data_IF_175435080705
#
_entry.id   IF_175435080705
#
_cell.length_a   1.000
_cell.length_b   1.000
_cell.length_c   1.000
_cell.angle_alpha   90.00
_cell.angle_beta   90.00
_cell.angle_gamma   90.00
#
_symmetry.space_group_name_H-M   'P 1'
#
loop_
_entity.id
_entity.type
_entity.pdbx_description
1 polymer ?
#
# COMPACT_ATOMS: atom_id res chain seq x y z
N UNK A 1 40.20 -32.12 -32.07
CA UNK A 1 38.83 -31.18 -31.26
C UNK A 1 38.73 -31.11 -30.12
N UNK A 2 39.49 -29.50 -29.67
CA UNK A 2 39.35 -29.49 -28.12
C UNK A 2 38.15 -29.15 -27.80
N UNK A 3 37.80 -29.08 -26.49
CA UNK A 3 35.92 -28.85 -26.28
C UNK A 3 36.31 -27.01 -25.94
N UNK A 4 34.84 -26.51 -25.80
CA UNK A 4 34.79 -25.36 -26.31
C UNK A 4 34.96 -24.90 -24.39
N UNK A 5 35.57 -23.69 -24.57
CA UNK A 5 36.06 -22.92 -23.16
C UNK A 5 34.79 -22.58 -23.19
N UNK A 6 34.85 -23.20 -21.09
CA UNK A 6 33.52 -22.67 -20.42
C UNK A 6 32.99 -21.13 -20.51
N UNK A 7 31.68 -21.43 -20.35
CA UNK A 7 30.75 -19.75 -20.48
C UNK A 7 31.49 -18.73 -19.17
N UNK A 8 31.88 -17.42 -19.28
CA UNK A 8 31.97 -16.14 -18.09
C UNK A 8 31.24 -16.92 -17.12
N UNK A 9 31.19 -16.63 -15.83
CA UNK A 9 30.21 -16.82 -14.46
C UNK A 9 29.33 -15.45 -14.33
N UNK A 10 28.22 -15.97 -14.63
CA UNK A 10 27.42 -14.92 -14.63
C UNK A 10 27.49 -14.00 -13.45
N UNK A 11 27.36 -12.73 -14.21
CA UNK A 11 27.48 -11.57 -13.57
C UNK A 11 26.79 -11.43 -12.25
N UNK A 12 27.53 -11.42 -10.87
CA UNK A 12 27.06 -11.61 -9.35
C UNK A 12 25.96 -9.93 -9.43
N UNK A 13 24.80 -10.89 -9.47
CA UNK A 13 23.49 -9.56 -8.84
C UNK A 13 23.89 -8.80 -8.03
N UNK A 14 23.77 -7.64 -8.87
CA UNK A 14 23.90 -6.54 -8.27
C UNK A 14 22.51 -6.14 -7.90
N UNK A 15 22.76 -5.63 -6.50
CA UNK A 15 22.51 -6.01 -5.47
C UNK A 15 21.11 -4.81 -5.83
N UNK A 16 19.76 -4.84 -5.94
CA UNK A 16 19.06 -3.92 -6.36
C UNK A 16 18.51 -3.03 -5.87
N UNK A 17 19.07 -1.59 -6.17
CA UNK A 17 19.27 -0.60 -5.52
C UNK A 17 17.72 0.07 -5.56
N UNK A 18 16.81 0.52 -5.09
CA UNK A 18 15.23 1.15 -5.28
C UNK A 18 15.53 2.58 -5.06
N UNK A 19 15.17 3.60 -6.10
CA UNK A 19 16.37 4.57 -5.91
C UNK A 19 14.74 5.66 -6.07
N UNK A 20 14.07 6.40 -5.21
CA UNK A 20 12.73 7.08 -5.08
C UNK A 20 13.04 8.98 -5.15
N UNK A 21 12.23 9.54 -6.04
CA UNK A 21 12.11 11.07 -5.37
C UNK A 21 11.62 11.02 -3.80
N UNK A 22 12.53 11.62 -3.15
CA UNK A 22 12.55 12.43 -1.82
C UNK A 22 11.14 13.34 -1.81
N UNK A 23 10.96 14.47 -2.63
CA UNK A 23 10.65 15.11 -2.79
C UNK A 23 8.92 15.40 -3.15
N UNK A 24 8.45 13.62 -3.56
CA UNK A 24 7.36 12.65 -3.95
C UNK A 24 6.85 11.82 -2.69
N UNK A 25 5.81 12.98 -1.89
CA UNK A 25 5.16 12.26 -0.49
C UNK A 25 4.39 10.53 -1.39
N UNK A 26 3.71 10.72 -2.44
CA UNK A 26 3.11 9.35 -3.25
C UNK A 26 4.53 8.43 -3.43
N UNK A 27 5.12 8.69 -3.92
CA UNK A 27 6.11 8.01 -4.11
C UNK A 27 6.77 7.24 -2.86
N UNK A 28 7.02 8.08 -2.35
CA UNK A 28 7.59 7.27 -0.81
C UNK A 28 6.55 6.35 0.16
N UNK A 29 5.63 6.71 0.01
CA UNK A 29 3.99 5.64 0.51
C UNK A 29 4.12 4.75 -0.33
N UNK A 30 3.68 4.81 -1.73
CA UNK A 30 3.99 3.59 -2.32
C UNK A 30 5.06 2.73 -2.26
N UNK A 31 6.29 3.12 -2.15
CA UNK A 31 7.57 2.26 -2.07
C UNK A 31 7.11 1.66 -1.00
N UNK A 32 7.27 2.40 0.50
CA UNK A 32 6.70 2.21 1.72
C UNK A 32 5.73 0.67 1.89
N UNK A 33 4.47 1.19 1.08
CA UNK A 33 3.21 -0.14 0.79
C UNK A 33 3.75 -1.49 0.17
N UNK A 34 4.76 -0.75 -0.89
CA UNK A 34 5.03 -1.88 -1.56
C UNK A 34 5.87 -3.25 -0.77
N UNK A 35 6.96 -1.80 0.01
CA UNK A 35 7.70 -2.93 0.69
C UNK A 35 7.26 -3.97 1.45
N UNK A 36 6.19 -3.88 2.60
CA UNK A 36 5.86 -4.54 3.41
C UNK A 36 5.61 -5.20 3.12
N UNK A 37 4.60 -5.43 1.60
CA UNK A 37 4.02 -6.57 1.15
C UNK A 37 5.30 -7.79 0.60
N UNK A 38 6.29 -7.19 0.05
CA UNK A 38 7.14 -7.82 -0.39
C UNK A 38 8.15 -8.10 0.72
N UNK A 39 8.70 -7.82 1.99
CA UNK A 39 8.79 -8.15 3.21
C UNK A 39 8.14 -9.47 3.85
N UNK A 40 7.07 -9.40 3.93
CA UNK A 40 6.03 -10.19 4.36
C UNK A 40 5.40 -11.48 3.82
N UNK A 41 5.51 -11.24 2.63
CA UNK A 41 5.56 -12.33 1.50
C UNK A 41 7.14 -12.80 1.26
N UNK A 42 7.96 -12.27 1.38
CA UNK A 42 9.80 -12.78 1.44
C UNK A 42 9.48 -14.03 1.90
N UNK A 43 9.99 -15.21 1.52
CA UNK A 43 10.30 -16.43 2.66
C UNK A 43 11.36 -16.74 3.21
N UNK A 44 12.06 -16.03 3.14
CA UNK A 44 13.62 -15.99 3.51
C UNK A 44 14.42 -16.12 4.64
N UNK A 45 12.75 -15.81 6.00
CA UNK A 45 13.07 -16.13 7.30
C UNK A 45 11.74 -16.20 7.48
N UNK A 46 11.40 -17.87 7.26
CA UNK A 46 10.90 -18.79 7.80
C UNK A 46 9.59 -18.80 8.52
N UNK A 47 8.80 -17.50 8.19
CA UNK A 47 7.29 -17.11 8.51
C UNK A 47 6.75 -16.20 7.37
N UNK A 48 6.72 -16.31 6.07
CA UNK A 48 6.04 -15.92 5.17
C UNK A 48 4.68 -15.82 5.22
N UNK A 49 4.18 -14.92 4.81
CA UNK A 49 2.96 -15.04 4.65
C UNK A 49 2.10 -15.24 3.40
N UNK A 50 1.05 -16.05 3.00
CA UNK A 50 0.79 -15.82 2.04
C UNK A 50 -0.48 -14.91 1.25
N UNK A 51 0.52 -13.90 0.68
CA UNK A 51 -0.63 -12.82 -0.38
C UNK A 51 -2.46 -13.61 -1.01
N UNK A 52 -3.47 -12.69 -0.28
CA UNK A 52 -4.52 -13.32 -1.38
C UNK A 52 -4.60 -11.89 -2.08
N UNK A 53 -4.80 -11.46 -3.71
CA UNK A 53 -4.89 -11.35 -4.53
C UNK A 53 -6.33 -10.92 -5.02
N UNK A 54 -7.20 -11.35 -4.03
CA UNK A 54 -8.80 -11.83 -4.41
C UNK A 54 -9.40 -10.31 -4.66
N UNK A 55 -9.64 -9.41 -4.28
CA UNK A 55 -10.09 -8.13 -4.90
C UNK A 55 -9.25 -7.91 -6.43
N UNK A 56 -8.21 -7.70 -6.54
CA UNK A 56 -7.88 -7.81 -7.97
C UNK A 56 -8.53 -8.55 -8.57
N UNK A 57 -7.98 -9.60 -8.81
CA UNK A 57 -8.39 -10.48 -9.69
C UNK A 57 -10.14 -10.73 -9.89
N UNK A 58 -11.10 -10.47 -8.97
CA UNK A 58 -12.44 -10.04 -9.15
C UNK A 58 -12.42 -9.12 -9.94
N UNK A 59 -11.77 -8.21 -9.60
CA UNK A 59 -11.98 -6.52 -10.36
C UNK A 59 -11.48 -7.10 -12.05
N UNK A 60 -10.59 -8.27 -12.31
CA UNK A 60 -9.78 -8.05 -13.36
C UNK A 60 -10.78 -8.88 -14.40
N UNK A 61 -11.62 -10.33 -13.49
CA UNK A 61 -12.91 -11.01 -14.06
C UNK A 61 -13.83 -9.77 -14.24
N UNK A 62 -14.43 -9.58 -13.60
CA UNK A 62 -15.67 -8.03 -13.81
C UNK A 62 -15.37 -7.61 -15.15
N UNK A 63 -14.18 -6.54 -14.96
CA UNK A 63 -13.66 -6.03 -16.35
C UNK A 63 -13.44 -6.88 -17.81
N UNK A 64 -13.07 -7.71 -17.55
CA UNK A 64 -13.16 -8.60 -18.97
C UNK A 64 -14.69 -9.18 -19.18
N UNK A 65 -15.03 -9.67 -18.23
CA UNK A 65 -16.59 -9.72 -18.14
C UNK A 65 -17.46 -9.14 -19.16
N UNK A 66 -17.19 -7.97 -18.82
CA UNK A 66 -17.92 -6.43 -18.93
C UNK A 66 -17.55 -6.20 -20.79
N UNK A 67 -15.97 -6.15 -20.90
CA UNK A 67 -15.57 -6.15 -22.29
C UNK A 67 -15.88 -7.27 -23.39
N UNK A 68 -15.94 -8.38 -22.65
CA UNK A 68 -16.06 -9.61 -23.70
C UNK A 68 -17.91 -9.73 -23.95
N UNK A 69 -18.55 -8.78 -22.92
CA UNK A 69 -20.36 -8.68 -23.12
C UNK A 69 -20.49 -7.90 -24.52
N UNK A 70 -19.76 -6.69 -24.57
CA UNK A 70 -19.87 -5.09 -25.21
C UNK A 70 -19.14 -5.77 -26.69
N UNK A 71 -17.95 -6.50 -26.37
CA UNK A 71 -17.58 -7.21 -27.85
C UNK A 71 -18.78 -8.15 -28.37
N UNK A 72 -18.69 -9.41 -27.59
CA UNK A 72 -20.11 -9.92 -28.11
C UNK A 72 -21.04 -9.20 -28.96
N UNK A 73 -21.68 -8.38 -28.18
CA UNK A 73 -22.91 -7.63 -28.88
C UNK A 73 -22.52 -6.24 -30.06
N UNK A 74 -21.54 -5.75 -29.98
CA UNK A 74 -21.24 -5.65 -31.24
C UNK A 74 -20.61 -6.47 -32.27
N UNK A 75 -20.45 -7.79 -32.29
CA UNK A 75 -20.29 -8.75 -33.16
C UNK A 75 -21.72 -8.99 -33.73
N UNK A 76 -22.71 -9.31 -32.31
CA UNK A 76 -24.42 -9.28 -32.85
C UNK A 76 -24.77 -8.35 -33.96
N UNK A 77 -24.43 -7.31 -33.59
CA UNK A 77 -25.34 -5.90 -34.31
C UNK A 77 -24.54 -6.01 -35.97
N UNK A 78 -23.11 -6.66 -35.70
CA UNK A 78 -22.29 -6.39 -37.11
C UNK A 78 -22.71 -7.07 -38.19
N UNK A 79 -22.64 -8.48 -37.85
CA UNK A 79 -22.69 -10.19 -38.59
C UNK A 79 -24.16 -10.70 -38.47
N UNK A 80 -25.14 -10.41 -37.56
CA UNK A 80 -26.24 -11.04 -37.26
C UNK A 80 -27.59 -10.39 -37.59
N UNK A 81 -27.11 -9.10 -36.76
CA UNK A 81 -28.72 -8.54 -36.75
C UNK A 81 -28.29 -6.77 -37.27
N UNK A 82 -28.28 -6.79 -38.59
CA UNK A 82 -27.29 -5.27 -38.89
C UNK A 82 -29.00 -4.01 -38.38
N UNK A 83 -29.87 -4.36 -38.56
CA UNK A 83 -31.30 -3.68 -38.41
C UNK A 83 -31.11 -3.13 -37.40
N UNK A 84 -30.90 -1.63 -36.78
CA UNK A 84 -30.84 -0.44 -35.89
C UNK A 84 -31.65 -1.09 -34.71
N UNK A 85 -33.07 -1.03 -35.22
CA UNK A 85 -34.16 -0.39 -34.88
C UNK A 85 -34.50 -1.95 -34.15
N UNK A 86 -34.23 -3.48 -34.30
CA UNK A 86 -33.89 -4.61 -33.34
C UNK A 86 -33.08 -4.80 -32.72
N UNK A 87 -31.85 -4.14 -32.74
CA UNK A 87 -30.89 -4.42 -32.60
C UNK A 87 -30.66 -3.31 -31.19
N UNK A 88 -31.50 -1.64 -31.09
CA UNK A 88 -31.95 -1.33 -30.04
C UNK A 88 -31.82 -1.66 -28.58
N UNK A 89 -32.82 -2.57 -28.11
CA UNK A 89 -32.86 -2.95 -27.10
C UNK A 89 -32.09 -3.46 -26.31
N UNK A 90 -31.38 -5.06 -27.42
CA UNK A 90 -30.38 -6.13 -26.47
C UNK A 90 -29.09 -4.91 -26.31
N UNK A 91 -28.80 -3.70 -27.50
CA UNK A 91 -28.03 -3.05 -27.10
C UNK A 91 -27.85 -1.88 -25.69
N UNK A 92 -28.85 -1.60 -25.53
CA UNK A 92 -29.53 -1.00 -24.28
C UNK A 92 -29.91 -1.83 -23.34
N UNK A 93 -29.48 -3.13 -23.01
CA UNK A 93 -29.94 -3.77 -22.34
C UNK A 93 -27.88 -4.21 -21.81
N UNK A 94 -27.64 -4.56 -22.87
CA UNK A 94 -25.56 -4.98 -22.25
C UNK A 94 -25.49 -3.49 -21.88
N UNK A 95 -25.47 -1.94 -22.25
CA UNK A 95 -25.07 -0.86 -21.62
C UNK A 95 -25.52 -1.30 -20.03
N UNK A 96 -26.71 -1.20 -19.98
CA UNK A 96 -27.77 -1.47 -18.07
C UNK A 96 -26.59 -2.01 -17.77
N UNK A 97 -26.20 -3.47 -18.14
CA UNK A 97 -25.87 -4.69 -17.55
C UNK A 97 -24.12 -4.38 -17.36
N UNK A 98 -23.48 -3.72 -18.41
CA UNK A 98 -22.28 -2.58 -17.77
C UNK A 98 -22.14 -2.25 -17.08
N UNK A 99 -22.93 -1.20 -16.91
CA UNK A 99 -23.45 0.11 -15.97
C UNK A 99 -23.25 -0.93 -14.38
N UNK A 100 -23.54 -1.72 -14.14
CA UNK A 100 -23.97 -2.63 -12.97
C UNK A 100 -23.03 -3.38 -12.53
N UNK A 101 -22.23 -3.70 -13.69
CA UNK A 101 -20.48 -4.21 -13.57
C UNK A 101 -19.44 -3.26 -13.08
N UNK A 102 -19.86 -2.10 -13.77
CA UNK A 102 -18.78 -1.33 -13.20
C UNK A 102 -19.41 -0.71 -11.85
N UNK A 103 -20.42 -0.35 -11.25
CA UNK A 103 -21.10 -0.38 -10.01
C UNK A 103 -20.49 -0.91 -9.21
N UNK A 104 -20.42 -2.45 -9.19
CA UNK A 104 -20.02 -3.76 -8.41
C UNK A 104 -18.52 -3.41 -8.46
N UNK A 105 -17.55 -3.15 -9.03
CA UNK A 105 -16.03 -2.84 -9.32
C UNK A 105 -16.12 -1.74 -8.28
N UNK A 106 -16.34 -0.64 -8.36
CA UNK A 106 -16.72 0.48 -7.78
C UNK A 106 -16.80 0.39 -6.46
N UNK A 107 -17.65 -0.33 -6.12
CA UNK A 107 -17.90 -0.85 -4.55
C UNK A 107 -17.18 -1.70 -3.74
N UNK A 108 -16.58 -2.62 -4.54
CA UNK A 108 -15.20 -3.80 -4.04
C UNK A 108 -14.16 -2.58 -4.12
N UNK A 109 -13.68 -1.52 -4.75
CA UNK A 109 -12.58 -0.52 -4.44
C UNK A 109 -12.96 0.29 -3.09
N UNK A 110 -14.14 0.81 -3.01
CA UNK A 110 -14.33 1.12 -1.89
C UNK A 110 -14.44 0.30 -0.64
N UNK A 111 -14.79 -0.88 -0.96
CA UNK A 111 -14.80 -1.73 0.80
C UNK A 111 -13.23 -2.05 1.14
N UNK A 112 -12.89 -2.43 -0.10
CA UNK A 112 -10.97 -2.64 0.04
C UNK A 112 -10.37 -1.51 0.45
N UNK A 113 -10.50 -0.12 0.23
CA UNK A 113 -10.00 1.17 0.81
C UNK A 113 -8.79 1.20 0.85
N UNK A 114 -8.18 1.00 2.20
CA UNK A 114 -6.81 1.69 2.51
C UNK A 114 -5.86 0.24 2.77
N UNK A 115 -6.68 -1.13 2.75
CA UNK A 115 -5.62 -2.45 2.66
C UNK A 115 -4.32 -2.40 1.52
N UNK A 116 -3.65 -2.04 2.74
CA UNK A 116 -2.46 -2.81 1.19
C UNK A 116 -1.70 -4.48 1.45
N UNK A 117 -2.09 -5.03 2.79
CA UNK A 117 -1.98 -6.39 2.58
C UNK A 117 -3.10 -7.49 3.63
N UNK A 118 -3.20 -8.14 2.67
CA UNK A 118 -3.87 -9.46 3.30
C UNK A 118 -3.28 -10.92 2.90
N UNK A 119 -2.73 -11.17 4.32
CA UNK A 119 -1.87 -12.30 4.38
C UNK A 119 -2.46 -13.63 4.71
N UNK A 120 -2.42 -14.57 4.71
CA UNK A 120 -2.51 -16.14 5.79
C UNK A 120 -1.49 -17.15 5.48
N UNK A 121 -1.58 -17.80 6.92
CA UNK A 121 -0.14 -18.35 6.95
C UNK A 121 -1.00 -19.29 7.89
N UNK A 122 -0.52 -20.67 7.97
CA UNK A 122 -0.49 -21.68 9.06
C UNK A 122 0.39 -21.44 10.30
N UNK A 123 -0.61 -21.64 11.07
CA UNK A 123 0.18 -21.53 12.61
C UNK A 123 1.37 -22.68 12.99
N UNK A 124 2.61 -21.84 13.37
CA UNK A 124 3.66 -22.72 13.82
C UNK A 124 3.43 -23.42 15.07
N UNK A 125 2.35 -23.32 15.68
CA UNK A 125 1.87 -24.16 17.14
C UNK A 125 1.08 -25.49 16.22
N UNK A 126 0.06 -24.86 15.33
CA UNK A 126 -0.67 -26.27 14.77
C UNK A 126 -0.56 -26.04 13.20
N UNK A 127 0.30 -26.84 12.22
CA UNK A 127 0.13 -27.16 11.14
C UNK A 127 -1.00 -27.66 10.74
N UNK A 128 -1.74 -28.66 11.07
CA UNK A 128 -2.99 -29.05 10.75
C UNK A 128 -4.13 -27.94 11.13
N UNK A 129 -3.92 -27.05 11.91
CA UNK A 129 -4.96 -25.93 12.18
C UNK A 129 -5.53 -25.17 11.54
N UNK A 130 -6.34 -24.31 12.00
CA UNK A 130 -7.10 -23.21 11.59
C UNK A 130 -5.94 -22.15 10.83
N UNK A 131 -5.94 -21.11 10.06
CA UNK A 131 -5.34 -20.31 8.93
C UNK A 131 -5.08 -19.42 9.98
N UNK A 132 -4.16 -18.51 10.42
CA UNK A 132 -3.50 -17.40 11.15
C UNK A 132 -3.82 -16.03 9.80
N UNK A 133 -4.73 -15.16 10.00
CA UNK A 133 -4.72 -14.23 9.18
C UNK A 133 -4.09 -12.90 9.49
N UNK A 134 -3.66 -12.13 8.73
CA UNK A 134 -3.32 -10.85 9.00
C UNK A 134 -3.82 -10.17 8.12
N UNK A 135 -4.30 -8.67 8.38
CA UNK A 135 -4.34 -7.44 7.85
C UNK A 135 -4.11 -6.29 8.14
N UNK A 136 -3.27 -5.56 6.92
CA UNK A 136 -2.48 -4.24 7.02
C UNK A 136 -3.22 -3.35 6.45
N UNK A 137 -3.57 -1.93 6.95
CA UNK A 137 -3.98 -0.82 6.12
C UNK A 137 -3.12 0.44 5.87
N UNK A 138 -2.87 1.09 5.68
CA UNK A 138 -1.75 1.98 5.59
C UNK A 138 -2.85 3.32 5.68
N UNK A 139 -2.95 4.19 6.51
CA UNK A 139 -3.80 5.52 6.15
C UNK A 139 -3.44 6.96 5.35
N UNK A 140 -4.43 7.85 4.73
CA UNK A 140 -3.41 8.84 4.20
C UNK A 140 -2.82 9.06 5.26
N UNK A 141 -1.40 9.90 4.76
CA UNK A 141 -0.46 10.29 5.54
C UNK A 141 -1.08 11.61 6.15
N UNK A 142 -1.09 12.02 7.59
CA UNK A 142 -1.00 13.34 8.00
C UNK A 142 -0.53 14.31 7.31
N UNK A 143 -1.52 15.30 7.21
CA UNK A 143 -0.76 16.46 7.13
C UNK A 143 0.36 17.21 7.89
N UNK A 144 1.16 17.72 7.33
CA UNK A 144 2.65 18.30 7.92
C UNK A 144 1.84 19.05 8.96
N UNK A 145 2.98 19.49 9.96
CA UNK A 145 2.44 20.55 11.31
C UNK A 145 3.14 21.11 11.20
N UNK A 146 2.98 22.57 10.92
CA UNK A 146 3.98 23.87 10.86
C UNK A 146 4.18 23.95 12.73
N UNK A 147 5.01 24.10 12.94
CA UNK A 147 5.13 24.44 14.39
C UNK A 147 6.12 26.02 14.21
N UNK A 148 5.21 26.92 15.08
CA UNK A 148 5.82 28.08 14.98
C UNK A 148 7.38 28.42 16.07
N UNK A 149 7.90 28.92 15.87
CA UNK A 149 9.56 29.09 16.71
C UNK A 149 8.67 29.70 17.71
N UNK A 150 8.72 28.92 18.94
CA UNK A 150 8.88 29.40 20.05
C UNK A 150 9.97 30.58 20.56
N UNK A 151 9.74 31.23 20.53
CA UNK A 151 11.39 31.97 20.65
C UNK A 151 11.49 31.44 22.10
N UNK A 152 12.56 31.07 23.06
CA UNK A 152 12.92 31.19 23.79
C UNK A 152 13.18 32.88 24.19
N UNK A 153 12.00 32.63 25.34
CA UNK A 153 12.16 33.77 26.22
C UNK A 153 12.44 33.59 27.40
N UNK A 154 13.64 33.60 27.19
CA UNK A 154 14.68 33.83 28.88
C UNK A 154 14.17 35.47 29.63
N UNK A 155 13.13 35.69 29.97
CA UNK A 155 13.35 37.02 30.81
C UNK A 155 12.27 36.63 32.01
N UNK A 156 13.19 36.71 33.23
CA UNK A 156 13.69 37.28 34.46
C UNK A 156 12.69 39.57 34.00
N UNK A 157 12.40 39.67 34.61
CA UNK A 157 12.10 41.34 34.30
C UNK A 157 10.85 41.81 33.78
N UNK A 158 10.10 42.82 34.89
CA UNK A 158 9.16 43.34 34.94
C UNK A 158 8.96 44.84 33.92
N UNK A 159 7.79 45.12 33.99
CA UNK A 159 7.10 46.16 33.30
C UNK A 159 7.25 46.72 31.74
N UNK A 160 5.96 47.06 31.06
CA UNK A 160 5.83 47.46 29.63
C UNK A 160 6.25 48.78 29.06
N UNK A 161 6.30 48.92 28.04
CA UNK A 161 6.08 50.23 26.90
C UNK A 161 5.91 49.87 25.79
N UNK A 162 4.81 50.48 24.52
CA UNK A 162 4.19 50.01 23.51
C UNK A 162 5.15 50.59 22.04
N UNK A 163 5.88 49.36 21.37
CA UNK A 163 6.50 50.37 20.35
C UNK A 163 6.37 48.76 19.40
N UNK A 164 5.82 49.10 18.13
CA UNK A 164 5.55 48.52 16.96
C UNK A 164 6.49 47.22 16.39
N UNK A 165 5.65 46.46 16.52
CA UNK A 165 6.20 44.94 15.85
C UNK A 165 5.88 44.63 14.33
N UNK A 166 7.41 44.82 13.65
CA UNK A 166 7.47 44.27 12.91
C UNK A 166 7.35 42.55 12.76
N UNK A 167 6.70 42.38 12.42
CA UNK A 167 6.55 40.95 12.49
C UNK A 167 7.37 39.98 11.02
N UNK A 168 9.09 39.75 12.01
CA UNK A 168 9.53 38.95 11.22
C UNK A 168 9.27 37.41 11.39
N UNK A 169 8.61 36.98 10.00
CA UNK A 169 8.41 35.86 9.97
C UNK A 169 9.48 34.69 10.23
N UNK A 170 9.17 34.44 11.15
CA UNK A 170 10.57 33.03 11.53
C UNK A 170 9.59 31.84 11.09
N UNK A 171 10.33 30.66 9.59
CA UNK A 171 9.97 29.88 9.14
C UNK A 171 9.95 29.15 10.16
N UNK A 172 8.51 28.47 10.47
CA UNK A 172 8.43 27.53 11.22
C UNK A 172 9.01 25.86 10.33
N UNK A 173 9.44 25.24 12.00
CA UNK A 173 9.40 23.88 11.51
C UNK A 173 9.09 23.16 11.34
N UNK A 174 9.05 22.27 10.17
CA UNK A 174 8.18 21.38 9.71
C UNK A 174 8.71 19.95 10.25
N UNK A 175 7.44 19.28 10.90
CA UNK A 175 7.78 17.85 11.28
C UNK A 175 7.30 16.58 10.06
N UNK A 176 8.22 16.24 9.43
CA UNK A 176 7.67 15.32 8.76
C UNK A 176 6.58 14.31 8.86
N UNK A 177 5.60 13.74 7.78
CA UNK A 177 4.65 13.21 8.25
C UNK A 177 5.19 11.93 8.54
N UNK A 178 4.81 11.33 9.56
CA UNK A 178 5.30 10.05 10.49
C UNK A 178 4.15 8.80 9.48
N UNK A 179 4.71 7.21 9.20
CA UNK A 179 4.50 6.23 8.74
C UNK A 179 4.49 5.51 9.75
N UNK A 180 2.56 5.12 9.31
CA UNK A 180 1.97 4.16 10.52
C UNK A 180 0.89 3.00 10.00
N UNK A 181 0.86 2.05 10.00
CA UNK A 181 -0.05 0.88 9.77
C UNK A 181 -1.12 0.58 10.87
N UNK A 182 -2.63 0.44 10.31
CA UNK A 182 -3.16 -0.64 11.39
C UNK A 182 -2.56 -2.08 10.97
N UNK A 183 -2.87 -2.61 11.57
CA UNK A 183 -2.69 -4.29 11.77
C UNK A 183 -3.77 -4.62 12.19
N UNK A 184 -4.50 -6.03 12.27
CA UNK A 184 -5.37 -7.15 12.48
C UNK A 184 -4.91 -8.34 12.15
N UNK A 185 -4.91 -8.59 13.35
CA UNK A 185 -4.47 -9.92 13.17
C UNK A 185 -5.73 -10.83 13.65
N UNK A 186 -5.42 -11.99 13.33
CA UNK A 186 -6.76 -13.08 13.59
C UNK A 186 -6.23 -14.18 14.33
N UNK A 187 -6.30 -14.96 15.31
CA UNK A 187 -5.75 -15.97 15.53
C UNK A 187 -6.58 -16.87 15.15
N UNK A 188 -6.07 -18.55 14.56
CA UNK A 188 -6.57 -19.80 14.61
C UNK A 188 -7.58 -20.16 14.83
N UNK A 189 -8.92 -20.04 14.26
CA UNK A 189 -10.17 -20.14 14.71
C UNK A 189 -11.15 -19.32 15.38
N UNK A 190 -10.51 -18.18 15.75
CA UNK A 190 -11.04 -16.80 16.19
C UNK A 190 -11.61 -16.21 14.87
N UNK A 191 -12.88 -15.40 15.20
CA UNK A 191 -13.04 -14.71 14.31
C UNK A 191 -13.38 -13.10 14.80
N UNK A 192 -12.48 -12.80 15.57
CA UNK A 192 -12.21 -11.68 16.48
C UNK A 192 -10.96 -11.36 16.29
N UNK A 193 -10.77 -10.25 15.64
CA UNK A 193 -9.08 -10.30 15.49
C UNK A 193 -8.64 -9.15 16.38
N UNK A 194 -7.43 -9.32 17.14
CA UNK A 194 -6.73 -7.86 17.92
C UNK A 194 -6.05 -7.05 16.90
N UNK A 195 -6.97 -5.89 17.36
CA UNK A 195 -6.07 -4.66 16.47
C UNK A 195 -5.14 -3.60 16.88
N UNK A 196 -4.12 -3.04 16.32
CA UNK A 196 -2.77 -2.58 17.17
C UNK A 196 -2.56 -1.33 15.66
N UNK A 197 -2.04 -0.52 16.26
CA UNK A 197 -1.06 0.52 15.61
C UNK A 197 -0.11 0.40 15.21
N UNK A 198 0.29 0.28 13.99
CA UNK A 198 1.96 -0.30 13.73
C UNK A 198 2.52 1.24 13.67
N UNK A 199 3.49 1.71 14.41
CA UNK A 199 3.95 3.22 14.20
C UNK A 199 5.84 2.62 13.48
N UNK A 200 5.97 2.89 12.34
CA UNK A 200 7.10 2.72 11.65
C UNK A 200 8.23 3.69 12.31
N UNK A 201 7.96 4.91 12.11
CA UNK A 201 8.84 6.25 12.04
C UNK A 201 8.54 7.56 10.77
N UNK A 202 9.51 7.94 10.73
CA UNK A 202 9.76 8.98 10.01
C UNK A 202 10.10 8.51 8.37
N UNK A 203 10.08 8.82 7.22
CA UNK A 203 10.49 8.33 6.07
C UNK A 203 11.94 8.73 5.81
N UNK A 204 12.45 9.93 6.86
CA UNK A 204 14.21 10.24 6.47
C UNK A 204 14.85 8.65 7.60
N UNK A 205 14.44 8.02 8.26
CA UNK A 205 15.18 6.84 8.62
C UNK A 205 15.22 5.89 8.05
N UNK A 206 14.75 5.72 7.05
CA UNK A 206 14.77 4.50 6.14
C UNK A 206 14.91 4.77 4.03
N UNK A 207 15.13 6.10 4.40
CA UNK A 207 15.01 6.55 2.61
C UNK A 207 16.33 7.63 3.38
N UNK A 208 17.23 7.38 2.37
CA UNK A 208 18.84 8.59 2.37
C UNK A 208 18.26 9.54 2.17
N UNK A 209 19.14 10.81 1.99
CA UNK A 209 19.44 12.13 1.11
C UNK A 209 19.50 11.89 -0.36
N UNK A 210 20.05 11.08 -0.84
CA UNK A 210 19.83 10.15 -2.19
C UNK A 210 18.60 9.63 -2.85
N UNK A 211 17.84 9.17 -2.36
CA UNK A 211 17.00 8.82 -2.55
C UNK A 211 16.81 6.74 -2.22
N UNK A 212 17.42 6.52 -1.81
CA UNK A 212 17.90 5.37 -1.64
C UNK A 212 16.62 4.60 -0.98
N UNK A 213 16.30 3.54 -0.61
CA UNK A 213 15.50 2.66 0.35
C UNK A 213 16.58 1.75 1.02
N UNK A 214 16.27 2.22 2.33
CA UNK A 214 17.02 1.20 2.92
C UNK A 214 15.92 0.12 3.64
N UNK A 215 16.34 -1.29 2.61
CA UNK A 215 14.82 -2.53 3.33
C UNK A 215 15.80 -3.11 4.71
N UNK A 216 16.33 -2.91 4.93
CA UNK A 216 16.88 -3.47 6.04
C UNK A 216 16.53 -3.09 7.49
N UNK A 217 16.72 -1.57 7.47
CA UNK A 217 16.26 -0.64 8.50
C UNK A 217 14.56 -1.02 8.53
N UNK A 218 13.93 -0.76 7.67
CA UNK A 218 12.45 -0.96 7.42
C UNK A 218 11.76 -2.25 8.07
N UNK A 219 12.13 -3.12 7.33
CA UNK A 219 11.90 -4.79 7.77
C UNK A 219 12.04 -4.76 9.16
N UNK A 220 13.56 -4.66 10.23
CA UNK A 220 13.42 -4.76 11.47
C UNK A 220 12.30 -3.30 12.07
N UNK A 221 12.04 -2.79 11.94
CA UNK A 221 11.20 -1.56 12.52
C UNK A 221 9.82 -2.34 12.24
N UNK A 222 9.16 -2.63 11.08
CA UNK A 222 8.12 -3.90 10.87
C UNK A 222 8.18 -4.73 11.50
N UNK A 223 9.02 -4.96 11.70
CA UNK A 223 8.77 -6.83 12.34
C UNK A 223 8.74 -6.48 14.16
N UNK A 224 9.52 -5.43 14.89
CA UNK A 224 9.27 -5.03 15.96
C UNK A 224 7.95 -4.61 16.17
N UNK A 225 7.23 -3.63 14.80
CA UNK A 225 5.93 -3.27 15.44
C UNK A 225 5.34 -4.37 15.36
N UNK A 226 5.37 -5.79 14.28
CA UNK A 226 4.16 -6.52 13.98
C UNK A 226 4.27 -7.14 15.39
N UNK A 227 5.64 -7.54 16.23
CA UNK A 227 5.85 -8.43 17.05
C UNK A 227 4.88 -8.34 18.59
N UNK A 228 4.94 -6.74 18.74
CA UNK A 228 3.91 -5.85 19.86
C UNK A 228 2.26 -6.23 20.04
N UNK A 229 1.73 -6.61 18.58
CA UNK A 229 0.39 -6.45 17.90
C UNK A 229 0.21 -7.89 17.53
N UNK A 230 1.35 -9.03 17.47
CA UNK A 230 0.76 -10.76 17.34
C UNK A 230 1.09 -11.30 18.46
N UNK A 231 1.73 -10.51 19.54
CA UNK A 231 2.21 -10.86 20.73
C UNK A 231 3.32 -12.42 20.21
N UNK A 232 4.46 -12.54 19.48
CA UNK A 232 5.72 -13.21 19.68
C UNK A 232 6.87 -12.46 20.06
#
# INVERSE_FOLDING_TARGET
MAPPPPPPPAASSSSQKILIDNSNLSELKLTADEAVERILSSSSKHQAWTISHFHTDLRLALGYAASLLMIGVGVWSYFVEKDWEVNKRPTAVAVAVYVVLSAIQTADAYVQGNRIFYGSRKSPTSPSGPLERLVLSSPPLPKHKLFPHSSTTSSTDKNPAPAATTKTKGKGMTVPPEYSLYAEYFSPGSSVGKKGKVTLGHFGEWITEEGEFVESIFEERLRSGLAKVVGE
#
